data_IF_636372490239
#
_entry.id   IF_636372490239
#
_cell.length_a   1.000
_cell.length_b   1.000
_cell.length_c   1.000
_cell.angle_alpha   90.00
_cell.angle_beta   90.00
_cell.angle_gamma   90.00
#
_symmetry.space_group_name_H-M   'P 1'
#
loop_
_entity.id
_entity.type
_entity.pdbx_description
1 polymer ?
#
# COMPACT_ATOMS: atom_id res chain seq x y z
N UNK A 1 -16.45 27.42 -8.34
CA UNK A 1 -15.49 26.27 -7.80
C UNK A 1 -14.06 26.55 -8.74
N UNK A 2 -13.74 27.84 -8.77
CA UNK A 2 -12.44 28.52 -9.42
C UNK A 2 -11.19 28.70 -8.63
N UNK A 3 -11.76 29.05 -7.35
CA UNK A 3 -10.12 29.92 -6.96
C UNK A 3 -9.02 28.94 -6.00
N UNK A 4 -9.75 27.85 -5.95
CA UNK A 4 -8.65 26.48 -4.91
C UNK A 4 -7.90 26.33 -6.18
N UNK A 5 -7.86 25.86 -7.40
CA UNK A 5 -7.42 25.60 -8.66
C UNK A 5 -5.90 27.02 -8.99
N UNK A 6 -6.51 28.08 -8.66
CA UNK A 6 -5.50 29.50 -8.87
C UNK A 6 -4.45 29.40 -7.80
N UNK A 7 -4.85 29.24 -6.57
CA UNK A 7 -4.01 29.38 -5.53
C UNK A 7 -3.00 28.20 -5.55
N UNK A 8 -3.10 26.89 -5.63
CA UNK A 8 -2.42 26.07 -5.83
C UNK A 8 -0.91 26.52 -6.44
N UNK A 9 -1.85 26.79 -8.11
CA UNK A 9 -0.77 27.20 -9.56
C UNK A 9 0.63 28.20 -8.36
N UNK A 10 -0.10 29.27 -7.84
CA UNK A 10 0.88 30.19 -7.17
C UNK A 10 1.73 29.57 -5.85
N UNK A 11 1.64 28.77 -5.83
CA UNK A 11 2.11 27.85 -4.56
C UNK A 11 3.50 27.22 -4.71
N UNK A 12 2.73 26.45 -5.97
CA UNK A 12 4.07 25.67 -6.46
C UNK A 12 4.65 26.82 -7.36
N UNK A 13 4.31 27.26 -7.88
CA UNK A 13 5.27 28.68 -8.51
C UNK A 13 5.88 29.05 -7.75
N UNK A 14 5.59 29.56 -6.61
CA UNK A 14 6.50 30.32 -5.34
C UNK A 14 7.80 28.81 -5.02
N UNK A 15 6.91 28.02 -4.41
CA UNK A 15 7.99 26.94 -4.56
C UNK A 15 8.98 26.53 -5.37
N UNK A 16 9.22 26.49 -7.00
CA UNK A 16 10.15 26.54 -7.72
C UNK A 16 10.67 27.45 -8.00
N UNK A 17 10.61 28.81 -8.11
CA UNK A 17 11.53 30.29 -7.35
C UNK A 17 12.26 29.70 -6.09
N UNK A 18 11.94 29.14 -5.01
CA UNK A 18 12.53 28.99 -3.74
C UNK A 18 13.74 28.34 -3.99
N UNK A 19 13.24 26.95 -4.99
CA UNK A 19 14.00 26.10 -4.96
C UNK A 19 15.12 26.24 -6.27
N UNK A 20 15.55 27.31 -6.91
CA UNK A 20 16.63 28.08 -7.94
C UNK A 20 17.94 28.45 -7.07
N UNK A 21 17.22 28.97 -5.86
CA UNK A 21 18.29 29.44 -5.37
C UNK A 21 19.28 28.21 -4.75
N UNK A 22 18.97 27.17 -4.72
CA UNK A 22 19.25 26.11 -3.67
C UNK A 22 21.17 25.53 -5.19
N UNK A 23 21.78 25.30 -4.65
CA UNK A 23 22.67 24.03 -5.35
C UNK A 23 21.77 23.03 -5.79
N UNK A 24 22.64 22.32 -6.88
CA UNK A 24 22.37 20.89 -7.61
C UNK A 24 22.42 20.14 -7.13
N UNK A 25 22.79 19.94 -5.92
CA UNK A 25 22.82 18.73 -4.54
C UNK A 25 22.04 19.04 -3.64
N UNK A 26 21.50 19.89 -3.45
CA UNK A 26 20.40 20.28 -2.02
C UNK A 26 18.98 20.22 -3.02
N UNK A 27 18.94 20.74 -4.31
CA UNK A 27 17.81 20.41 -5.51
C UNK A 27 17.73 18.85 -5.72
N UNK A 28 18.59 17.44 -5.74
CA UNK A 28 18.51 16.41 -6.01
C UNK A 28 17.85 15.91 -4.51
N UNK A 29 18.53 16.56 -3.32
CA UNK A 29 18.34 16.17 -2.21
C UNK A 29 16.72 15.86 -1.64
N UNK A 30 16.38 17.20 -2.37
CA UNK A 30 14.74 17.80 -2.14
C UNK A 30 14.13 16.72 -2.95
N UNK A 31 14.27 16.63 -4.31
CA UNK A 31 13.58 15.99 -4.99
C UNK A 31 13.62 13.90 -4.55
N UNK A 32 14.22 14.16 -3.91
CA UNK A 32 14.40 12.15 -3.58
C UNK A 32 13.21 12.09 -2.77
N UNK A 33 13.43 13.09 -1.43
CA UNK A 33 12.97 13.34 -0.14
C UNK A 33 11.31 13.79 -0.78
N UNK A 34 11.10 14.46 -1.91
CA UNK A 34 9.73 14.50 -1.77
C UNK A 34 9.16 13.08 -2.90
N UNK A 35 9.96 12.58 -3.40
CA UNK A 35 9.47 11.45 -4.11
C UNK A 35 9.22 10.35 -3.06
N UNK A 36 9.99 9.99 -2.18
CA UNK A 36 10.13 9.13 -1.17
C UNK A 36 9.13 9.15 -0.39
N UNK A 37 8.27 10.64 -0.23
CA UNK A 37 6.82 11.46 0.78
C UNK A 37 5.83 10.65 -0.15
N UNK A 38 5.75 10.99 -1.42
CA UNK A 38 4.69 10.35 -2.38
C UNK A 38 4.68 8.68 -1.91
N UNK A 39 5.69 8.04 -1.88
CA UNK A 39 5.76 6.39 -1.75
C UNK A 39 5.67 6.26 -0.64
N UNK A 40 5.85 6.66 0.74
CA UNK A 40 5.60 5.77 2.15
C UNK A 40 4.18 6.24 2.05
N UNK A 41 3.56 6.68 1.66
CA UNK A 41 1.85 7.35 1.49
C UNK A 41 1.20 6.03 1.27
N UNK A 42 1.89 5.62 -0.36
CA UNK A 42 1.23 3.93 -1.21
C UNK A 42 1.64 3.15 -0.18
N UNK A 43 2.67 2.58 0.30
CA UNK A 43 3.43 1.51 1.23
C UNK A 43 2.66 1.65 2.54
N UNK A 44 2.41 2.58 3.06
CA UNK A 44 1.68 2.30 4.09
C UNK A 44 0.07 1.52 4.12
N UNK A 45 -0.52 1.90 3.30
CA UNK A 45 -1.60 1.09 3.06
C UNK A 45 -1.49 -0.36 2.42
N UNK A 46 -0.53 -0.46 1.25
CA UNK A 46 -0.38 -1.87 0.88
C UNK A 46 0.08 -2.92 1.99
N UNK A 47 1.10 -2.01 2.79
CA UNK A 47 1.77 -2.84 3.92
C UNK A 47 0.54 -3.25 5.34
N UNK A 48 -0.79 -2.33 5.28
CA UNK A 48 -1.67 -2.83 5.74
C UNK A 48 -2.35 -4.06 5.58
N UNK A 49 -2.74 -3.86 3.83
CA UNK A 49 -3.60 -4.69 3.40
C UNK A 49 -2.63 -6.06 3.55
N UNK A 50 -1.44 -5.97 3.02
CA UNK A 50 -0.68 -7.21 3.68
C UNK A 50 -0.77 -7.88 4.49
N UNK A 51 -0.41 -7.00 5.59
CA UNK A 51 -0.87 -8.07 7.10
C UNK A 51 -2.22 -8.12 7.67
N UNK A 52 -3.34 -7.67 6.97
CA UNK A 52 -4.63 -8.03 7.32
C UNK A 52 -4.75 -9.46 6.37
N UNK A 53 -4.29 -9.53 5.34
CA UNK A 53 -4.25 -10.50 4.20
C UNK A 53 -3.20 -11.82 5.32
N UNK A 54 -2.22 -11.82 5.41
CA UNK A 54 -1.39 -12.87 5.80
C UNK A 54 -2.32 -12.80 7.23
N UNK A 55 -2.77 -12.62 8.46
CA UNK A 55 -3.10 -12.45 9.73
C UNK A 55 -4.11 -13.46 9.46
N UNK A 56 -4.99 -13.11 8.17
CA UNK A 56 -6.46 -14.18 8.33
C UNK A 56 -5.92 -15.32 7.83
N UNK A 57 -5.37 -15.33 6.64
CA UNK A 57 -4.92 -16.57 6.03
C UNK A 57 -4.05 -17.53 7.11
N UNK A 58 -3.29 -16.90 7.98
CA UNK A 58 -2.93 -17.83 8.99
C UNK A 58 -3.63 -18.34 9.96
N UNK A 59 -5.14 -17.63 10.32
CA UNK A 59 -6.18 -17.79 11.21
C UNK A 59 -6.58 -19.47 10.45
N UNK A 60 -7.24 -19.36 9.05
CA UNK A 60 -7.74 -20.05 8.55
C UNK A 60 -7.42 -21.44 7.70
N UNK A 61 -5.96 -20.80 7.82
CA UNK A 61 -4.57 -22.04 7.31
C UNK A 61 -4.69 -23.63 7.68
N UNK A 62 -5.27 -23.73 9.04
CA UNK A 62 -5.41 -25.10 9.95
C UNK A 62 -6.89 -25.25 10.74
N UNK A 63 -7.64 -24.44 9.51
CA UNK A 63 -9.18 -24.06 10.28
C UNK A 63 -9.81 -25.68 11.02
N UNK A 64 -10.26 -26.15 12.11
CA UNK A 64 -10.63 -27.22 12.13
C UNK A 64 -12.07 -27.92 11.26
N UNK A 65 -12.35 -27.11 11.48
CA UNK A 65 -13.67 -27.17 10.64
C UNK A 65 -13.66 -27.54 9.22
N UNK A 66 -12.52 -27.08 8.65
CA UNK A 66 -12.04 -27.22 7.03
C UNK A 66 -11.32 -28.72 7.21
N UNK A 67 -10.97 -29.12 8.01
CA UNK A 67 -9.97 -30.54 8.63
C UNK A 67 -11.10 -31.82 8.02
N UNK A 68 -12.60 -31.55 8.37
CA UNK A 68 -13.90 -32.48 8.13
C UNK A 68 -13.82 -32.65 6.72
N UNK A 69 -13.12 -31.78 5.61
CA UNK A 69 -12.84 -31.82 4.52
C UNK A 69 -11.53 -32.77 4.18
N UNK A 70 -10.98 -33.52 4.89
CA UNK A 70 -9.77 -34.03 4.18
C UNK A 70 -9.88 -35.08 4.34
N UNK A 71 -11.11 -36.13 4.91
CA UNK A 71 -11.80 -37.00 4.81
C UNK A 71 -13.09 -36.99 4.14
N UNK A 72 -13.42 -36.43 3.42
CA UNK A 72 -14.67 -36.03 3.14
C UNK A 72 -15.67 -37.10 2.06
N UNK A 73 -14.60 -37.92 1.15
CA UNK A 73 -15.14 -39.11 1.26
C UNK A 73 -15.79 -40.53 1.91
N UNK A 74 -15.32 -40.27 3.23
CA UNK A 74 -15.80 -41.14 4.27
C UNK A 74 -17.16 -40.31 4.66
N UNK A 75 -17.38 -39.01 4.75
CA UNK A 75 -18.35 -38.46 5.23
C UNK A 75 -19.46 -38.29 4.43
N UNK A 76 -19.49 -38.62 3.43
CA UNK A 76 -20.16 -38.83 1.75
C UNK A 76 -20.35 -40.31 1.49
N UNK A 77 -19.49 -41.05 2.09
CA UNK A 77 -19.82 -42.51 1.87
C UNK A 77 -19.36 -42.94 0.45
N UNK A 78 -18.21 -42.12 -0.29
CA UNK A 78 -17.46 -42.81 -1.43
C UNK A 78 -16.63 -43.15 -1.23
N UNK A 79 -16.57 -44.76 -1.89
CA UNK A 79 -15.50 -45.67 -1.53
C UNK A 79 -14.05 -45.12 -1.87
N UNK A 80 -13.06 -45.07 -1.50
CA UNK A 80 -11.89 -44.95 -2.12
C UNK A 80 -11.34 -46.59 -2.83
N UNK A 81 -10.87 -45.74 -3.80
CA UNK A 81 -10.60 -47.48 -5.10
C UNK A 81 -9.46 -47.61 -4.57
#
# INVERSE_FOLDING_TARGET
MIAADATVSDRVTQIFKTTRVLTTSERLVLAKLLLDSLIEEEQEAEHDWHRMGLTAFETEWDNPEDAIYDNWREHYGISSR
#
